data_IF_568780691564
#
_entry.id   IF_568780691564
#
_cell.length_a   1.000
_cell.length_b   1.000
_cell.length_c   1.000
_cell.angle_alpha   90.00
_cell.angle_beta   90.00
_cell.angle_gamma   90.00
#
_symmetry.space_group_name_H-M   'P 1'
#
loop_
_entity.id
_entity.type
_entity.pdbx_description
1 polymer ?
#
# COMPACT_ATOMS: atom_id res chain seq x y z
N UNK A 1 -0.84 -29.27 17.35
CA UNK A 1 0.93 -28.87 16.71
C UNK A 1 1.68 -28.06 17.58
N UNK A 2 3.02 -29.28 17.91
CA UNK A 2 3.93 -28.90 18.97
C UNK A 2 4.68 -27.84 18.13
N UNK A 3 4.82 -26.50 19.25
CA UNK A 3 5.57 -25.69 18.55
C UNK A 3 7.34 -25.97 19.35
N UNK A 4 8.06 -26.07 18.07
CA UNK A 4 9.17 -26.70 17.93
C UNK A 4 10.21 -25.71 18.97
N UNK A 5 10.88 -26.18 20.46
CA UNK A 5 11.50 -24.85 20.99
C UNK A 5 12.52 -24.97 20.56
N UNK A 6 12.87 -23.66 20.51
CA UNK A 6 14.31 -23.25 19.59
C UNK A 6 14.97 -22.62 20.37
N UNK A 7 15.20 -23.09 22.01
CA UNK A 7 16.32 -22.41 23.12
C UNK A 7 17.70 -22.54 22.37
N UNK A 8 17.92 -23.59 21.47
CA UNK A 8 19.20 -23.22 21.37
C UNK A 8 20.14 -22.39 19.79
N UNK A 9 18.69 -21.14 19.74
CA UNK A 9 19.49 -20.26 19.04
C UNK A 9 19.35 -19.07 19.77
N UNK A 10 20.50 -18.36 19.56
CA UNK A 10 20.79 -17.49 19.81
C UNK A 10 19.62 -16.38 20.18
N UNK A 11 19.34 -15.69 21.34
CA UNK A 11 17.82 -14.50 21.48
C UNK A 11 18.43 -13.51 20.46
N UNK A 12 17.84 -13.04 19.31
CA UNK A 12 17.57 -12.02 18.56
C UNK A 12 17.61 -10.81 19.51
N UNK A 13 18.89 -9.94 19.20
CA UNK A 13 19.12 -9.00 19.72
C UNK A 13 18.35 -8.00 18.71
N UNK A 14 17.78 -6.87 19.63
CA UNK A 14 17.26 -6.07 18.57
C UNK A 14 18.44 -5.21 16.79
N UNK A 15 17.81 -5.20 16.36
CA UNK A 15 18.36 -5.23 14.91
C UNK A 15 18.73 -3.58 14.93
N UNK A 16 20.35 -3.56 15.30
CA UNK A 16 20.92 -1.99 15.13
C UNK A 16 20.81 -1.33 13.53
N UNK A 17 19.17 -0.69 12.99
CA UNK A 17 19.78 -0.11 11.66
C UNK A 17 20.33 0.84 11.92
N UNK A 18 21.50 1.09 10.89
CA UNK A 18 21.83 2.96 10.48
C UNK A 18 21.06 3.57 10.38
N UNK A 19 20.77 5.22 11.66
CA UNK A 19 19.81 5.30 11.34
C UNK A 19 19.81 6.38 9.75
N UNK A 20 20.66 6.86 8.94
CA UNK A 20 20.90 6.99 7.93
C UNK A 20 20.35 6.63 7.17
N UNK A 21 20.45 5.05 7.35
CA UNK A 21 19.62 3.48 6.05
C UNK A 21 18.09 4.07 6.36
N UNK A 22 17.55 3.88 7.70
CA UNK A 22 16.25 4.41 7.83
C UNK A 22 15.59 5.46 7.36
N UNK A 23 16.03 6.29 7.30
CA UNK A 23 15.70 7.91 6.80
C UNK A 23 15.93 7.63 5.29
N UNK A 24 16.47 7.13 4.19
CA UNK A 24 16.55 6.60 3.26
C UNK A 24 15.27 5.55 3.09
N UNK A 25 14.98 4.48 3.49
CA UNK A 25 13.91 3.86 3.63
C UNK A 25 12.42 4.50 3.81
N UNK A 26 12.43 5.57 4.50
CA UNK A 26 11.27 6.12 4.84
C UNK A 26 11.05 7.20 3.82
N UNK A 27 12.10 8.03 3.53
CA UNK A 27 12.12 8.70 2.11
C UNK A 27 11.42 8.07 0.79
N UNK A 28 12.36 6.41 0.51
CA UNK A 28 12.22 5.60 -0.66
C UNK A 28 10.52 5.43 -0.49
N UNK A 29 9.91 4.76 0.87
CA UNK A 29 8.35 4.60 1.23
C UNK A 29 7.71 5.79 0.90
N UNK A 30 7.63 7.27 1.21
CA UNK A 30 7.06 8.21 0.97
C UNK A 30 7.26 8.45 -0.87
N UNK A 31 8.30 8.56 -1.33
CA UNK A 31 7.99 8.54 -2.46
C UNK A 31 6.99 7.72 -3.60
N UNK A 32 7.22 6.41 -3.14
CA UNK A 32 6.86 5.49 -3.66
C UNK A 32 4.87 5.63 -3.11
N UNK A 33 4.93 5.75 -1.74
CA UNK A 33 3.35 6.06 -1.46
C UNK A 33 2.24 7.15 -2.27
N UNK A 34 3.35 7.85 -2.81
CA UNK A 34 2.90 9.82 -3.66
C UNK A 34 2.77 8.91 -5.04
N UNK A 35 3.66 8.27 -5.71
CA UNK A 35 3.74 7.75 -6.86
C UNK A 35 2.25 7.04 -7.24
N UNK A 36 1.98 6.13 -6.15
CA UNK A 36 0.99 5.13 -5.78
C UNK A 36 -0.46 5.44 -5.84
N UNK A 37 -0.67 6.86 -5.05
CA UNK A 37 -1.47 7.53 -4.68
C UNK A 37 -1.81 8.27 -5.90
N UNK A 38 -0.92 9.00 -6.82
CA UNK A 38 -1.40 9.77 -7.89
C UNK A 38 -1.83 8.85 -9.24
N UNK A 39 -1.18 7.42 -9.37
CA UNK A 39 -1.42 6.73 -10.28
C UNK A 39 -3.03 6.15 -10.05
N UNK A 40 -3.37 5.74 -8.29
CA UNK A 40 -4.92 5.05 -8.19
C UNK A 40 -5.72 6.22 -8.59
N UNK A 41 -5.70 7.34 -8.43
CA UNK A 41 -6.97 8.81 -8.38
C UNK A 41 -7.01 8.58 -10.19
N UNK A 42 -5.95 8.26 -11.13
CA UNK A 42 -5.87 8.70 -11.99
C UNK A 42 -6.62 7.29 -12.72
N UNK A 43 -6.41 6.04 -12.13
CA UNK A 43 -6.97 4.94 -12.37
C UNK A 43 -8.23 4.99 -12.03
N UNK A 44 -9.06 5.32 -11.07
CA UNK A 44 -10.27 5.37 -10.62
C UNK A 44 -11.17 6.36 -11.59
N UNK A 45 -10.46 7.47 -11.53
CA UNK A 45 -11.10 8.75 -12.32
C UNK A 45 -11.71 8.38 -13.77
N UNK A 46 -10.12 7.69 -14.39
CA UNK A 46 -10.28 7.45 -15.85
C UNK A 46 -11.43 6.02 -16.19
N UNK A 47 -11.50 5.19 -14.71
CA UNK A 47 -12.37 4.28 -15.22
C UNK A 47 -13.51 4.36 -14.27
N UNK A 48 -14.65 5.43 -14.07
CA UNK A 48 -15.26 5.97 -13.79
C UNK A 48 -16.13 6.60 -14.69
N UNK A 49 -15.26 8.44 -15.42
CA UNK A 49 -15.37 8.35 -16.72
C UNK A 49 -16.03 7.60 -17.72
N UNK A 50 -15.08 5.97 -18.05
CA UNK A 50 -15.14 5.10 -19.13
C UNK A 50 -16.56 4.36 -18.74
N UNK A 51 -16.81 4.65 -17.58
CA UNK A 51 -18.25 3.37 -17.35
C UNK A 51 -19.14 4.11 -16.69
N UNK A 52 -19.32 5.54 -17.02
CA UNK A 52 -20.32 6.57 -17.25
C UNK A 52 -20.87 6.58 -18.77
N UNK A 53 -19.58 6.81 -20.03
CA UNK A 53 -19.57 6.86 -21.30
C UNK A 53 -20.19 5.67 -21.59
N UNK A 54 -19.94 4.49 -20.64
CA UNK A 54 -20.28 2.85 -21.18
C UNK A 54 -22.32 3.03 -20.97
N UNK A 55 -22.49 4.08 -20.54
CA UNK A 55 -24.12 3.59 -19.59
C UNK A 55 -24.10 3.24 -18.41
N UNK A 56 -23.13 2.91 -17.16
CA UNK A 56 -23.17 2.35 -16.55
C UNK A 56 -23.76 3.47 -15.38
N UNK A 57 -24.59 2.96 -14.48
CA UNK A 57 -25.57 3.67 -13.18
C UNK A 57 -24.60 4.14 -12.70
N UNK A 58 -24.21 5.67 -12.17
CA UNK A 58 -23.73 6.36 -11.75
C UNK A 58 -23.81 6.74 -10.29
N UNK A 59 -24.91 5.84 -9.57
CA UNK A 59 -25.35 5.53 -8.19
C UNK A 59 -24.31 4.60 -7.31
N UNK A 60 -24.17 3.71 -8.88
CA UNK A 60 -23.51 2.50 -8.77
C UNK A 60 -22.09 2.77 -8.45
N UNK A 61 -21.50 3.29 -9.60
CA UNK A 61 -20.22 3.51 -9.79
C UNK A 61 -19.78 4.64 -8.26
N UNK A 62 -20.53 5.38 -8.33
CA UNK A 62 -20.33 6.32 -6.88
C UNK A 62 -19.67 5.25 -5.72
N UNK A 63 -20.69 4.64 -4.78
CA UNK A 63 -21.22 3.60 -4.68
C UNK A 63 -19.40 2.69 -4.68
N UNK A 64 -18.93 2.28 -5.30
CA UNK A 64 -18.13 1.21 -5.54
C UNK A 64 -16.91 2.38 -5.56
N UNK A 65 -16.79 3.59 -5.84
CA UNK A 65 -15.59 4.54 -5.55
C UNK A 65 -15.77 5.33 -3.72
N UNK A 66 -16.58 4.37 -2.89
CA UNK A 66 -17.03 4.85 -2.20
C UNK A 66 -17.12 6.46 -1.07
N UNK A 67 -17.62 7.29 -2.49
CA UNK A 67 -18.24 8.53 -2.49
C UNK A 67 -19.70 8.35 -2.44
#
# INVERSE_FOLDING_TARGET
MSVIDCDYLPEAGPVQFPPELALLIVRKAATMAAAFESKALDQMTTGASRALRGGGEPRKIIRQMGL
#
